data_IF_957335804147
#
_entry.id   IF_957335804147
#
_cell.length_a   1.000
_cell.length_b   1.000
_cell.length_c   1.000
_cell.angle_alpha   90.00
_cell.angle_beta   90.00
_cell.angle_gamma   90.00
#
_symmetry.space_group_name_H-M   'P 1'
#
loop_
_entity.id
_entity.type
_entity.pdbx_description
1 polymer ?
#
# COMPACT_ATOMS: atom_id res chain seq x y z
N UNK A 1 -19.69 12.44 -24.94
CA UNK A 1 -19.18 12.75 -23.65
C UNK A 1 -18.87 11.36 -22.64
N UNK A 2 -19.91 10.89 -22.23
CA UNK A 2 -20.03 9.83 -21.28
C UNK A 2 -18.96 8.66 -22.04
N UNK A 3 -18.54 8.36 -23.16
CA UNK A 3 -17.43 7.34 -23.55
C UNK A 3 -16.13 7.31 -23.33
N UNK A 4 -15.92 8.99 -23.58
CA UNK A 4 -14.49 9.37 -23.01
C UNK A 4 -14.21 9.62 -21.68
N UNK A 5 -15.33 9.55 -20.69
CA UNK A 5 -15.18 9.40 -19.21
C UNK A 5 -14.65 8.20 -18.67
N UNK A 6 -15.40 7.55 -19.73
CA UNK A 6 -15.75 5.34 -18.76
C UNK A 6 -14.65 5.36 -19.44
N UNK A 7 -13.78 5.58 -20.74
CA UNK A 7 -12.14 5.13 -20.98
C UNK A 7 -11.33 5.93 -20.35
N UNK A 8 -11.53 7.17 -19.78
CA UNK A 8 -10.03 7.78 -18.96
C UNK A 8 -10.46 7.17 -17.85
N UNK A 9 -11.54 6.79 -16.71
CA UNK A 9 -12.16 5.33 -15.87
C UNK A 9 -10.81 3.95 -16.37
N UNK A 10 -11.34 3.44 -17.35
CA UNK A 10 -10.22 2.28 -17.43
C UNK A 10 -9.15 2.13 -17.80
N UNK A 11 -8.12 3.52 -17.97
CA UNK A 11 -7.09 4.04 -18.03
C UNK A 11 -6.61 4.11 -16.74
N UNK A 12 -7.10 4.64 -15.72
CA UNK A 12 -6.58 4.89 -14.41
C UNK A 12 -6.76 3.74 -13.32
N UNK A 13 -7.80 2.95 -13.71
CA UNK A 13 -7.35 1.69 -13.05
C UNK A 13 -6.50 0.73 -13.48
N UNK A 14 -6.35 0.77 -14.50
CA UNK A 14 -5.48 -0.44 -15.34
C UNK A 14 -4.18 0.12 -14.76
N UNK A 15 -3.68 1.43 -15.17
CA UNK A 15 -2.44 2.52 -14.49
C UNK A 15 -2.10 1.94 -12.74
N UNK A 16 -3.59 2.30 -12.09
CA UNK A 16 -3.25 2.34 -10.83
C UNK A 16 -2.90 0.53 -10.33
N UNK A 17 -3.74 -0.51 -10.83
CA UNK A 17 -3.75 -1.57 -10.84
C UNK A 17 -2.18 -1.95 -11.18
N UNK A 18 -1.05 -1.35 -12.23
CA UNK A 18 0.18 -1.90 -12.66
C UNK A 18 1.10 -1.29 -11.30
N UNK A 19 0.52 0.23 -10.92
CA UNK A 19 1.51 0.63 -10.18
C UNK A 19 1.41 0.02 -8.47
N UNK A 20 0.52 -0.28 -8.65
CA UNK A 20 0.23 -1.13 -7.07
C UNK A 20 0.94 -2.58 -7.08
N UNK A 21 1.18 -3.01 -8.78
CA UNK A 21 1.78 -4.19 -8.40
C UNK A 21 3.46 -3.93 -8.40
N UNK A 22 3.69 -2.65 -9.41
CA UNK A 22 4.98 -1.76 -8.80
C UNK A 22 5.37 -1.60 -6.98
N UNK A 23 4.50 -0.99 -6.69
CA UNK A 23 4.80 -0.94 -5.30
C UNK A 23 5.27 -2.07 -4.44
N UNK A 24 4.04 -3.01 -4.35
CA UNK A 24 4.41 -4.33 -3.85
C UNK A 24 5.40 -5.15 -4.59
N UNK A 25 6.21 -5.08 -5.26
CA UNK A 25 7.48 -5.41 -5.85
C UNK A 25 8.80 -4.70 -5.08
N UNK A 26 8.18 -3.25 -5.06
CA UNK A 26 9.05 -2.25 -4.39
C UNK A 26 9.61 -2.63 -2.93
N UNK A 27 8.40 -3.38 -2.42
CA UNK A 27 8.72 -3.81 -1.10
C UNK A 27 9.44 -5.15 -0.53
N UNK A 28 9.07 -5.98 -1.75
CA UNK A 28 9.96 -7.15 -1.86
C UNK A 28 11.43 -6.65 -2.01
N UNK A 29 11.77 -6.18 -2.95
CA UNK A 29 13.30 -5.88 -2.89
C UNK A 29 13.67 -5.06 -2.00
N UNK A 30 13.19 -3.91 -1.39
CA UNK A 30 13.33 -3.56 0.01
C UNK A 30 14.39 -4.79 1.26
N UNK A 31 13.18 -5.41 1.39
CA UNK A 31 12.95 -6.32 2.77
C UNK A 31 13.92 -7.69 1.83
N UNK A 32 14.32 -7.90 0.59
CA UNK A 32 15.42 -8.59 0.31
C UNK A 32 17.01 -7.92 0.18
N UNK A 33 17.05 -6.65 -0.37
CA UNK A 33 18.19 -6.50 -0.54
C UNK A 33 18.76 -4.80 0.19
N UNK A 34 17.29 -4.88 1.08
CA UNK A 34 17.78 -3.20 2.08
C UNK A 34 16.96 -2.21 1.70
N UNK A 35 17.10 -1.10 2.92
CA UNK A 35 16.28 -0.13 2.29
C UNK A 35 17.47 0.69 1.57
N UNK A 36 16.32 1.22 0.20
CA UNK A 36 16.62 2.56 -1.02
C UNK A 36 17.18 1.64 -1.63
N UNK A 37 17.37 0.24 -1.76
CA UNK A 37 17.57 -0.60 -2.74
C UNK A 37 17.33 -0.34 -4.30
N UNK A 38 16.29 0.09 -4.39
CA UNK A 38 15.60 0.45 -5.64
C UNK A 38 15.67 1.95 -5.99
N UNK A 39 16.18 2.35 -6.84
CA UNK A 39 16.49 4.00 -7.13
C UNK A 39 16.76 4.83 -5.75
N UNK A 40 17.24 4.71 -4.79
CA UNK A 40 17.87 5.23 -3.36
C UNK A 40 16.51 5.73 -2.58
N UNK A 41 15.50 5.50 -3.13
CA UNK A 41 14.39 5.41 -2.57
C UNK A 41 13.90 4.36 -1.58
N UNK A 42 13.14 4.86 -0.92
CA UNK A 42 12.45 3.67 0.20
C UNK A 42 10.66 3.72 0.79
N UNK A 43 10.32 2.19 -0.35
CA UNK A 43 8.88 2.23 -0.66
C UNK A 43 8.06 2.33 0.49
N UNK A 44 9.20 0.70 1.29
CA UNK A 44 8.33 1.13 2.63
C UNK A 44 8.28 2.26 3.91
N UNK A 45 9.27 2.88 3.31
CA UNK A 45 9.82 4.37 4.27
C UNK A 45 8.48 5.00 3.91
N UNK A 46 8.01 5.44 2.66
CA UNK A 46 7.06 6.53 2.21
C UNK A 46 5.33 5.76 2.67
N UNK A 47 5.43 4.49 2.53
CA UNK A 47 4.28 3.60 3.04
C UNK A 47 3.96 3.77 4.37
N UNK A 48 5.00 4.12 5.14
CA UNK A 48 5.26 4.27 6.46
C UNK A 48 5.01 5.60 6.91
N UNK A 49 5.25 6.25 6.89
CA UNK A 49 5.19 7.93 6.39
C UNK A 49 4.01 8.45 6.77
N UNK A 50 3.15 7.97 5.13
CA UNK A 50 1.52 8.57 4.80
C UNK A 50 1.07 7.49 6.12
N UNK A 51 1.28 6.37 6.68
CA UNK A 51 0.25 5.92 7.74
C UNK A 51 0.37 6.61 9.23
N UNK A 52 1.68 6.91 9.18
CA UNK A 52 2.01 7.57 10.35
C UNK A 52 1.07 9.13 10.07
N UNK A 53 1.06 10.12 9.17
CA UNK A 53 0.50 10.82 9.32
C UNK A 53 -0.61 10.88 8.84
N UNK A 54 -1.60 9.91 8.56
CA UNK A 54 -3.32 9.69 9.18
C UNK A 54 -3.52 8.77 10.71
N UNK A 55 -2.40 8.42 11.17
CA UNK A 55 -2.94 7.54 12.54
C UNK A 55 -1.51 7.80 13.73
N UNK A 56 -1.18 8.84 13.32
CA UNK A 56 -0.25 9.57 14.02
C UNK A 56 0.66 8.54 14.29
N UNK A 57 2.15 8.91 15.45
CA UNK A 57 3.51 8.19 15.90
C UNK A 57 3.40 6.57 15.54
N UNK A 58 2.21 6.41 16.33
CA UNK A 58 1.98 4.71 16.01
C UNK A 58 0.95 4.33 14.98
N UNK A 59 0.30 4.82 14.33
CA UNK A 59 -0.61 4.43 13.44
C UNK A 59 -0.56 2.85 12.50
N UNK A 60 0.78 3.02 12.48
CA UNK A 60 0.70 1.77 12.09
C UNK A 60 0.53 0.37 12.51
N UNK A 61 1.07 0.41 14.24
CA UNK A 61 1.13 -0.22 15.05
C UNK A 61 -0.40 -0.94 15.35
N UNK A 62 -1.81 0.37 15.54
CA UNK A 62 -2.66 0.59 15.13
C UNK A 62 -3.74 0.06 14.41
N UNK A 63 -3.24 0.27 12.95
CA UNK A 63 -4.07 -0.75 12.29
C UNK A 63 -3.66 -2.13 12.23
N UNK A 64 -2.33 -2.71 12.69
CA UNK A 64 -1.97 -4.21 12.53
C UNK A 64 -3.10 -5.17 13.54
N UNK A 65 -3.01 -4.15 15.00
CA UNK A 65 -3.86 -4.56 16.07
C UNK A 65 -5.44 -4.70 15.72
N UNK A 66 -5.66 -3.86 14.81
CA UNK A 66 -7.01 -3.66 14.56
C UNK A 66 -7.58 -5.09 13.29
N UNK A 67 -6.37 -5.16 12.86
CA UNK A 67 -6.73 -6.33 11.55
C UNK A 67 -6.27 -7.90 12.43
N UNK A 68 -5.43 -7.59 12.95
CA UNK A 68 -5.24 -8.99 13.99
C UNK A 68 -6.61 -9.39 15.01
N UNK A 69 -7.41 -8.29 15.79
CA UNK A 69 -8.62 -8.21 16.46
C UNK A 69 -9.71 -8.81 15.53
N UNK A 70 -9.54 -8.42 13.88
CA UNK A 70 -10.92 -8.52 13.28
C UNK A 70 -10.80 -9.71 12.58
N UNK A 71 -9.52 -10.23 12.57
CA UNK A 71 -9.30 -11.61 11.85
C UNK A 71 -9.61 -12.60 12.84
N UNK A 72 -9.52 -12.17 14.14
CA UNK A 72 -9.75 -13.27 15.19
C UNK A 72 -11.45 -13.53 15.66
N UNK A 73 -12.23 -12.26 15.29
CA UNK A 73 -13.41 -11.70 15.31
C UNK A 73 -14.47 -12.86 14.39
N UNK A 74 -13.67 -12.23 12.90
CA UNK A 74 -14.22 -13.54 11.61
C UNK A 74 -13.77 -15.07 11.95
N UNK A 75 -12.85 -15.41 12.70
CA UNK A 75 -12.69 -16.64 12.84
C UNK A 75 -13.25 -17.53 13.80
N UNK A 76 -13.43 -16.86 14.52
CA UNK A 76 -15.16 -17.13 15.72
C UNK A 76 -16.04 -18.11 15.13
N UNK A 77 -16.18 -18.83 14.57
CA UNK A 77 -17.08 -19.79 13.68
C UNK A 77 -16.94 -21.08 14.42
#
# INVERSE_FOLDING_TARGET
>A
MKDVLTQLQEWIKLITQVGLALVALGVVVEIVFGKEAIFGASVVGNLSDIVSDIGGQNGFVGLVAILIIFGLFLNRS
#
